data_IF_203623326989
#
_entry.id   IF_203623326989
#
_cell.length_a   1.000
_cell.length_b   1.000
_cell.length_c   1.000
_cell.angle_alpha   90.00
_cell.angle_beta   90.00
_cell.angle_gamma   90.00
#
_symmetry.space_group_name_H-M   'P 1'
#
loop_
_entity.id
_entity.type
_entity.pdbx_description
1 polymer ?
#
# COMPACT_ATOMS: atom_id res chain seq x y z
N UNK A 1 -16.31 9.99 39.16
CA UNK A 1 -16.53 10.98 38.54
C UNK A 1 -18.24 10.37 37.85
N UNK A 2 -19.16 11.04 38.52
CA UNK A 2 -20.47 10.65 37.95
C UNK A 2 -20.59 10.51 36.21
N UNK A 3 -21.01 10.05 35.58
CA UNK A 3 -21.56 9.90 34.71
C UNK A 3 -22.87 10.71 34.48
N UNK A 4 -23.23 11.59 33.59
CA UNK A 4 -24.63 12.12 33.85
C UNK A 4 -25.07 11.15 33.20
N UNK A 5 -26.36 11.09 33.48
CA UNK A 5 -27.38 9.88 33.08
C UNK A 5 -28.55 10.84 31.73
N UNK A 6 -29.01 9.60 30.97
CA UNK A 6 -29.07 10.09 29.46
C UNK A 6 -30.33 10.24 29.59
N UNK A 7 -31.37 10.47 30.35
CA UNK A 7 -32.35 10.95 30.50
C UNK A 7 -32.43 12.56 30.32
N UNK A 8 -31.94 13.24 30.79
CA UNK A 8 -31.90 14.78 30.94
C UNK A 8 -31.58 15.49 29.61
N UNK A 9 -30.57 15.04 28.83
CA UNK A 9 -30.25 15.28 27.52
C UNK A 9 -31.83 15.20 26.16
N UNK A 10 -32.22 14.18 26.13
CA UNK A 10 -33.38 13.69 25.81
C UNK A 10 -34.50 14.66 26.05
N UNK A 11 -34.67 15.21 27.30
CA UNK A 11 -35.74 16.35 27.83
C UNK A 11 -35.30 17.58 26.73
N UNK A 12 -33.97 18.07 27.15
CA UNK A 12 -33.53 19.13 26.56
C UNK A 12 -33.41 18.89 25.18
N UNK A 13 -32.92 17.85 24.48
CA UNK A 13 -33.45 18.14 23.04
C UNK A 13 -34.88 18.12 22.69
N UNK A 14 -35.69 17.94 22.98
CA UNK A 14 -36.94 17.70 23.14
C UNK A 14 -37.35 19.48 23.39
N UNK A 15 -37.15 20.22 24.45
CA UNK A 15 -37.51 21.43 23.94
C UNK A 15 -36.63 22.43 23.24
N UNK A 16 -35.50 21.86 22.93
CA UNK A 16 -35.19 22.35 21.51
C UNK A 16 -35.59 22.50 20.33
N UNK A 17 -36.20 21.41 20.10
CA UNK A 17 -36.93 21.30 18.59
C UNK A 17 -38.30 22.07 18.97
N UNK A 18 -38.84 22.27 20.00
CA UNK A 18 -40.25 22.29 19.89
C UNK A 18 -39.80 23.73 20.09
N UNK A 19 -38.91 24.37 20.06
CA UNK A 19 -38.49 26.44 19.89
C UNK A 19 -38.18 26.68 18.34
N UNK A 20 -37.23 25.31 17.85
CA UNK A 20 -36.88 25.69 16.09
C UNK A 20 -38.18 25.75 15.80
N UNK A 21 -39.39 24.95 16.08
CA UNK A 21 -40.35 25.13 14.99
C UNK A 21 -41.22 26.27 15.34
N UNK A 22 -41.49 26.78 16.21
CA UNK A 22 -42.17 28.27 16.61
C UNK A 22 -41.49 28.85 16.16
N UNK A 23 -40.05 29.40 15.79
CA UNK A 23 -39.15 30.45 14.96
C UNK A 23 -39.17 30.36 13.67
N UNK A 24 -39.85 29.18 13.12
CA UNK A 24 -40.39 29.57 11.87
C UNK A 24 -41.49 29.89 10.69
N UNK A 25 -41.97 30.96 11.77
CA UNK A 25 -43.62 30.99 11.72
C UNK A 25 -43.52 32.77 11.98
N UNK A 26 -42.96 33.41 11.69
CA UNK A 26 -42.96 35.30 12.24
C UNK A 26 -42.22 36.01 11.78
N UNK A 27 -42.48 36.95 10.35
CA UNK A 27 -41.77 37.83 9.68
C UNK A 27 -42.37 38.38 8.38
N UNK A 28 -43.55 39.11 8.97
CA UNK A 28 -44.62 40.08 8.41
C UNK A 28 -45.05 41.16 9.80
N UNK A 29 -44.69 42.18 9.27
CA UNK A 29 -45.88 43.78 10.11
C UNK A 29 -46.59 43.83 8.60
N UNK A 30 -48.20 44.47 9.45
CA UNK A 30 -48.97 44.77 8.29
C UNK A 30 -48.23 46.47 7.92
N UNK A 31 -48.46 46.55 6.84
CA UNK A 31 -48.71 47.91 6.03
C UNK A 31 -49.49 48.77 6.65
N UNK A 32 -49.77 50.42 6.99
CA UNK A 32 -50.13 51.33 7.26
C UNK A 32 -51.18 51.66 6.06
N UNK A 33 -52.21 51.55 6.32
CA UNK A 33 -53.69 51.71 4.72
C UNK A 33 -53.22 53.85 4.32
N UNK A 34 -52.66 53.61 3.10
CA UNK A 34 -52.89 55.08 2.93
C UNK A 34 -54.19 54.88 1.47
N UNK A 35 -54.94 55.99 1.59
CA UNK A 35 -56.06 56.07 0.77
C UNK A 35 -56.28 55.83 -0.33
N UNK A 36 -57.54 55.00 -0.95
CA UNK A 36 -57.68 54.20 -2.16
C UNK A 36 -56.98 55.41 -3.82
N UNK A 37 -56.00 54.97 -4.25
CA UNK A 37 -55.37 55.80 -5.64
C UNK A 37 -56.91 54.90 -6.41
N UNK A 38 -57.60 55.58 -6.95
CA UNK A 38 -57.96 55.17 -8.73
C UNK A 38 -57.61 53.81 -8.92
N UNK A 39 -58.31 52.67 -8.87
CA UNK A 39 -57.96 51.12 -9.03
C UNK A 39 -57.35 51.01 -10.83
N UNK A 40 -57.37 51.92 -11.59
CA UNK A 40 -57.22 52.33 -12.73
C UNK A 40 -55.65 52.70 -12.83
N UNK A 41 -55.64 53.59 -11.97
CA UNK A 41 -53.91 54.66 -11.83
C UNK A 41 -53.01 53.33 -11.66
N UNK A 42 -53.87 52.73 -10.52
CA UNK A 42 -52.73 51.47 -10.08
C UNK A 42 -52.11 50.55 -10.87
N UNK A 43 -53.45 50.15 -11.77
CA UNK A 43 -53.17 49.21 -12.79
C UNK A 43 -52.35 49.76 -14.44
N UNK A 44 -52.61 50.82 -14.44
CA UNK A 44 -51.59 51.78 -15.34
C UNK A 44 -50.34 51.85 -14.70
N UNK A 45 -49.93 52.06 -13.49
CA UNK A 45 -48.43 51.96 -12.94
C UNK A 45 -47.90 50.58 -13.15
N UNK A 46 -48.50 50.02 -12.05
CA UNK A 46 -48.34 48.02 -12.63
C UNK A 46 -47.77 48.01 -13.90
N UNK A 47 -48.58 47.92 -14.71
CA UNK A 47 -48.37 48.22 -16.47
C UNK A 47 -47.27 48.28 -16.82
N UNK A 48 -46.83 49.81 -16.27
CA UNK A 48 -45.77 50.76 -16.65
C UNK A 48 -44.64 49.58 -15.93
N UNK A 49 -44.78 49.03 -15.17
CA UNK A 49 -43.68 48.83 -14.34
C UNK A 49 -43.43 47.12 -14.74
N UNK A 50 -44.49 46.27 -14.86
CA UNK A 50 -44.18 45.30 -15.77
C UNK A 50 -43.11 45.43 -16.84
N UNK A 51 -43.78 46.33 -17.93
CA UNK A 51 -43.10 46.40 -18.83
C UNK A 51 -42.07 47.50 -19.17
N UNK A 52 -41.55 47.94 -18.09
CA UNK A 52 -40.14 48.30 -17.61
C UNK A 52 -39.41 47.01 -17.26
N UNK A 53 -39.60 46.24 -16.29
CA UNK A 53 -39.10 45.11 -16.36
C UNK A 53 -38.86 44.20 -17.30
N UNK A 54 -39.48 44.00 -17.82
CA UNK A 54 -39.37 43.30 -19.26
C UNK A 54 -38.47 43.55 -19.85
N UNK A 55 -38.29 45.04 -20.41
CA UNK A 55 -37.04 45.66 -20.97
C UNK A 55 -35.75 45.23 -20.43
N UNK A 56 -35.80 45.44 -19.06
CA UNK A 56 -34.54 45.33 -18.56
C UNK A 56 -34.49 43.97 -18.26
N UNK A 57 -35.16 43.13 -18.15
CA UNK A 57 -34.54 41.50 -18.32
C UNK A 57 -34.03 41.04 -19.80
N UNK A 58 -34.68 41.88 -20.88
CA UNK A 58 -34.80 41.77 -22.14
C UNK A 58 -33.06 41.96 -22.19
N UNK A 59 -32.97 43.42 -22.23
CA UNK A 59 -31.66 43.61 -22.40
C UNK A 59 -30.81 43.00 -21.86
N UNK A 60 -30.85 42.40 -20.35
CA UNK A 60 -29.24 41.67 -19.71
C UNK A 60 -29.65 40.78 -20.18
N UNK A 61 -30.52 39.86 -21.14
CA UNK A 61 -29.99 38.46 -21.62
C UNK A 61 -29.16 39.31 -22.97
N UNK A 62 -29.86 39.68 -24.02
CA UNK A 62 -29.26 40.02 -25.00
C UNK A 62 -27.53 40.44 -24.48
N UNK A 63 -27.61 41.41 -23.54
CA UNK A 63 -26.02 41.72 -23.26
C UNK A 63 -25.31 40.38 -22.62
N UNK A 64 -26.11 39.29 -22.23
CA UNK A 64 -25.53 38.40 -21.23
C UNK A 64 -25.04 37.48 -22.83
N UNK A 65 -25.81 37.36 -24.08
CA UNK A 65 -25.38 36.55 -25.28
C UNK A 65 -24.26 37.24 -25.85
N UNK A 66 -24.23 38.62 -25.65
CA UNK A 66 -22.53 39.24 -26.03
C UNK A 66 -21.86 38.85 -25.13
N UNK A 67 -21.26 38.54 -23.90
CA UNK A 67 -20.74 38.58 -23.02
C UNK A 67 -20.41 37.30 -22.98
N UNK A 68 -21.19 36.33 -23.69
CA UNK A 68 -20.73 33.88 -23.27
C UNK A 68 -20.14 34.06 -24.28
N UNK A 69 -18.91 34.49 -25.10
CA UNK A 69 -18.05 34.09 -26.20
C UNK A 69 -16.58 33.93 -25.44
N UNK A 70 -16.67 34.07 -24.06
CA UNK A 70 -15.42 33.65 -22.98
C UNK A 70 -15.53 31.96 -23.05
N UNK A 71 -14.72 31.48 -24.16
CA UNK A 71 -15.47 30.00 -24.49
C UNK A 71 -14.56 29.31 -23.60
N UNK A 72 -14.77 28.97 -22.29
CA UNK A 72 -14.24 28.02 -21.40
C UNK A 72 -14.17 26.74 -22.52
N UNK A 73 -12.58 26.40 -22.66
CA UNK A 73 -12.38 25.28 -23.92
C UNK A 73 -13.54 24.06 -22.99
N UNK A 74 -13.58 23.12 -24.06
CA UNK A 74 -14.20 21.51 -24.17
C UNK A 74 -14.09 20.81 -22.88
N UNK A 75 -12.29 21.16 -22.29
CA UNK A 75 -11.97 19.89 -21.37
C UNK A 75 -12.12 20.90 -20.00
N UNK A 76 -12.10 22.08 -19.62
CA UNK A 76 -12.53 22.91 -18.59
C UNK A 76 -14.46 22.80 -18.21
N UNK A 77 -15.01 23.05 -19.28
CA UNK A 77 -16.09 22.70 -18.64
C UNK A 77 -16.52 20.94 -19.35
N UNK A 78 -16.29 20.32 -19.15
CA UNK A 78 -15.66 18.05 -18.74
C UNK A 78 -15.34 18.46 -17.33
N UNK A 79 -14.82 18.84 -17.07
CA UNK A 79 -14.08 19.05 -15.55
C UNK A 79 -15.15 19.45 -14.69
N UNK A 80 -15.57 20.20 -14.91
CA UNK A 80 -16.87 21.58 -14.12
C UNK A 80 -17.40 20.47 -13.95
N UNK A 81 -18.29 19.51 -15.13
CA UNK A 81 -19.58 18.81 -15.05
C UNK A 81 -19.57 17.87 -13.98
N UNK A 82 -18.02 17.17 -14.60
CA UNK A 82 -17.82 16.06 -13.53
C UNK A 82 -17.93 16.39 -11.92
N UNK A 83 -16.90 17.79 -11.62
CA UNK A 83 -17.21 18.14 -9.98
C UNK A 83 -18.73 18.49 -9.57
N UNK A 84 -19.69 18.99 -10.49
CA UNK A 84 -21.03 19.26 -10.17
C UNK A 84 -21.13 17.53 -9.99
N UNK A 85 -21.36 16.38 -10.74
CA UNK A 85 -22.21 15.17 -10.95
C UNK A 85 -21.77 15.29 -9.76
N UNK A 86 -20.26 14.79 -9.01
CA UNK A 86 -19.73 14.31 -7.65
C UNK A 86 -20.73 14.90 -6.85
N UNK A 87 -20.69 16.49 -6.83
CA UNK A 87 -21.23 17.40 -5.39
C UNK A 87 -22.86 17.22 -5.59
N UNK A 88 -23.26 16.50 -6.53
CA UNK A 88 -24.57 16.16 -6.54
C UNK A 88 -24.97 15.27 -5.81
N UNK A 89 -23.95 13.94 -6.17
CA UNK A 89 -24.26 12.61 -5.83
C UNK A 89 -23.86 12.73 -4.34
N UNK A 90 -22.88 13.36 -3.93
CA UNK A 90 -22.39 13.41 -2.27
C UNK A 90 -23.41 14.42 -1.89
N UNK A 91 -24.08 15.13 -2.16
CA UNK A 91 -25.45 16.08 -1.59
C UNK A 91 -26.67 14.77 -1.39
N UNK A 92 -26.97 14.12 -2.55
CA UNK A 92 -28.00 12.88 -2.61
C UNK A 92 -27.53 12.00 -1.38
N UNK A 93 -26.32 11.86 -1.44
CA UNK A 93 -25.99 10.62 -0.03
C UNK A 93 -26.38 11.38 1.43
N UNK A 94 -25.95 12.38 0.79
CA UNK A 94 -26.00 13.40 2.40
C UNK A 94 -27.41 13.55 2.87
N UNK A 95 -28.35 13.90 2.08
CA UNK A 95 -29.48 13.99 2.23
C UNK A 95 -30.77 12.67 2.51
N UNK A 96 -30.31 11.48 1.73
CA UNK A 96 -30.16 10.11 2.00
C UNK A 96 -30.27 9.52 3.44
N UNK A 97 -28.82 9.96 3.98
CA UNK A 97 -28.71 9.43 4.96
C UNK A 97 -29.33 10.51 6.35
N UNK A 98 -29.25 12.03 5.98
CA UNK A 98 -30.02 12.67 7.01
C UNK A 98 -31.13 12.40 7.34
N UNK A 99 -32.14 12.54 5.96
CA UNK A 99 -33.33 11.48 5.84
C UNK A 99 -33.37 10.19 6.89
N UNK A 100 -33.11 9.19 6.54
CA UNK A 100 -32.52 8.13 7.37
C UNK A 100 -32.45 8.21 9.08
N UNK A 101 -31.60 8.99 9.05
CA UNK A 101 -31.44 9.36 10.95
C UNK A 101 -32.70 10.09 11.24
N UNK A 102 -33.25 11.01 10.57
CA UNK A 102 -34.84 11.52 11.17
C UNK A 102 -36.00 10.53 11.27
N UNK A 103 -35.80 9.52 10.39
CA UNK A 103 -36.87 8.41 10.27
C UNK A 103 -36.68 7.16 11.57
N UNK A 104 -35.14 7.36 11.78
CA UNK A 104 -34.66 6.09 13.01
C UNK A 104 -34.91 6.93 14.30
N UNK A 105 -34.94 8.35 14.23
CA UNK A 105 -35.56 8.88 15.72
C UNK A 105 -36.71 8.93 15.66
N UNK A 106 -37.46 9.29 14.49
CA UNK A 106 -39.00 9.22 14.62
C UNK A 106 -39.62 8.30 15.37
N UNK A 107 -38.97 7.25 14.51
CA UNK A 107 -39.34 5.51 14.95
C UNK A 107 -38.88 5.30 16.25
N UNK A 108 -37.90 5.48 16.61
CA UNK A 108 -37.39 5.13 17.92
C UNK A 108 -38.21 6.27 19.28
N UNK A 109 -38.26 6.85 18.63
CA UNK A 109 -39.22 8.12 19.69
C UNK A 109 -40.62 7.60 19.60
N UNK A 110 -41.56 6.99 18.71
CA UNK A 110 -42.72 6.60 18.73
C UNK A 110 -42.34 5.11 19.64
N UNK A 111 -41.31 4.26 19.03
CA UNK A 111 -41.52 2.97 19.98
C UNK A 111 -40.90 2.97 21.72
N UNK A 112 -40.61 4.21 22.00
CA UNK A 112 -40.15 4.66 23.37
C UNK A 112 -41.93 5.30 24.07
N UNK A 113 -42.58 5.86 23.11
CA UNK A 113 -43.78 6.53 23.90
C UNK A 113 -45.04 4.82 24.08
N UNK A 114 -44.85 3.94 23.03
CA UNK A 114 -45.31 2.69 23.53
C UNK A 114 -44.59 1.79 24.38
N UNK A 115 -43.55 2.07 24.73
CA UNK A 115 -42.79 0.99 26.15
C UNK A 115 -43.70 2.29 27.31
N UNK A 116 -43.71 3.22 26.87
CA UNK A 116 -44.55 4.21 28.48
C UNK A 116 -45.65 3.70 29.08
N UNK A 117 -46.63 3.30 27.95
CA UNK A 117 -48.01 3.00 28.10
C UNK A 117 -48.34 1.18 29.42
N UNK A 118 -46.53 0.80 29.50
CA UNK A 118 -46.86 -0.33 30.76
C UNK A 118 -47.65 -0.98 30.53
N UNK A 119 -48.42 -1.52 29.32
CA UNK A 119 -49.07 -2.57 28.94
C UNK A 119 -48.11 -3.59 28.92
N UNK A 120 -49.08 -4.98 28.17
CA UNK A 120 -48.81 -6.27 27.61
C UNK A 120 -47.63 -6.14 26.99
N UNK A 121 -48.24 -5.15 25.81
CA UNK A 121 -47.07 -4.96 24.50
C UNK A 121 -46.21 -4.04 24.60
N UNK A 122 -45.95 -3.57 25.90
CA UNK A 122 -44.71 -2.62 25.71
C UNK A 122 -43.61 -3.69 26.55
N UNK A 123 -44.08 -4.55 27.22
CA UNK A 123 -43.07 -5.31 27.91
C UNK A 123 -42.46 -6.67 26.64
N UNK A 124 -43.64 -7.20 25.71
CA UNK A 124 -43.05 -7.83 24.66
C UNK A 124 -42.15 -7.06 23.87
N UNK A 125 -41.70 -5.63 23.56
CA UNK A 125 -41.44 -4.78 23.01
C UNK A 125 -40.18 -4.73 23.53
N UNK A 126 -40.26 -4.44 25.09
CA UNK A 126 -38.71 -4.69 25.88
C UNK A 126 -37.81 -6.13 25.79
N UNK A 127 -38.66 -6.86 25.87
CA UNK A 127 -37.88 -8.00 25.97
C UNK A 127 -37.33 -8.23 24.50
N UNK A 128 -38.00 -8.07 23.14
CA UNK A 128 -37.64 -8.31 22.09
C UNK A 128 -36.07 -7.07 21.86
N UNK A 129 -36.18 -5.50 22.56
CA UNK A 129 -34.67 -5.05 22.56
C UNK A 129 -33.69 -5.57 23.23
N UNK A 130 -34.28 -6.12 24.63
CA UNK A 130 -32.72 -6.35 25.23
C UNK A 130 -32.71 -8.15 24.72
N UNK A 131 -33.15 -8.36 23.88
CA UNK A 131 -32.29 -9.52 23.24
C UNK A 131 -31.43 -9.01 22.21
N UNK A 132 -32.42 -8.39 21.07
CA UNK A 132 -31.34 -7.80 20.21
C UNK A 132 -30.13 -7.11 20.86
N UNK A 133 -30.13 -6.34 21.82
CA UNK A 133 -29.08 -5.25 22.16
C UNK A 133 -27.90 -6.48 23.23
N UNK A 134 -28.68 -7.66 23.58
CA UNK A 134 -27.52 -8.69 23.79
C UNK A 134 -26.93 -9.49 22.49
N UNK A 135 -27.85 -9.48 21.60
CA UNK A 135 -27.25 -9.92 20.21
C UNK A 135 -26.29 -9.10 19.29
N UNK A 136 -26.91 -7.78 18.98
CA UNK A 136 -25.72 -7.18 18.63
C UNK A 136 -24.61 -6.57 19.65
N UNK A 137 -24.78 -6.52 21.25
CA UNK A 137 -23.00 -6.62 21.66
C UNK A 137 -22.37 -8.18 21.63
N UNK A 138 -23.04 -8.91 21.42
CA UNK A 138 -22.24 -10.65 20.88
C UNK A 138 -21.37 -10.59 19.47
N UNK A 139 -22.26 -9.67 18.22
CA UNK A 139 -22.07 -9.63 16.85
C UNK A 139 -20.85 -8.35 17.04
N UNK A 140 -20.89 -7.05 18.03
CA UNK A 140 -19.30 -6.31 17.76
C UNK A 140 -18.44 -6.78 19.00
N UNK A 141 -18.65 -7.93 19.18
CA UNK A 141 -17.62 -8.59 20.23
C UNK A 141 -16.66 -9.33 19.60
N UNK A 142 -17.46 -10.32 18.62
CA UNK A 142 -17.03 -11.18 17.64
C UNK A 142 -16.17 -10.69 16.29
N UNK A 143 -16.92 -9.10 16.17
CA UNK A 143 -16.07 -8.27 15.32
C UNK A 143 -14.78 -7.94 15.88
N UNK A 144 -14.92 -7.38 16.85
CA UNK A 144 -13.42 -6.94 17.78
C UNK A 144 -12.34 -7.73 17.95
N UNK A 145 -12.84 -9.42 18.02
CA UNK A 145 -11.98 -10.46 18.39
C UNK A 145 -11.67 -10.73 16.84
N UNK A 146 -12.18 -10.72 15.76
CA UNK A 146 -11.48 -10.86 14.19
C UNK A 146 -10.82 -10.03 13.83
N UNK A 147 -10.88 -8.54 14.31
CA UNK A 147 -9.79 -7.38 13.81
C UNK A 147 -8.54 -7.70 14.69
N UNK A 148 -8.66 -7.71 16.12
CA UNK A 148 -7.59 -8.28 16.68
C UNK A 148 -6.82 -9.78 16.46
N UNK A 149 -6.89 -11.04 15.84
CA UNK A 149 -6.64 -11.52 15.16
C UNK A 149 -6.24 -11.00 14.12
N UNK A 150 -6.31 -10.10 13.39
CA UNK A 150 -6.42 -10.28 11.86
C UNK A 150 -5.07 -9.30 11.98
N UNK A 151 -4.90 -8.06 12.82
CA UNK A 151 -3.57 -7.39 13.16
C UNK A 151 -3.03 -8.27 13.72
N UNK A 152 -2.97 -9.37 14.76
CA UNK A 152 -1.67 -10.46 15.27
C UNK A 152 -1.25 -11.64 13.89
N UNK A 153 -2.10 -11.81 12.80
CA UNK A 153 -1.78 -12.30 11.74
C UNK A 153 -1.06 -11.35 10.81
N UNK A 154 -1.27 -10.17 10.71
CA UNK A 154 -0.20 -9.49 9.97
C UNK A 154 0.92 -9.24 10.59
N UNK A 155 1.13 -8.68 11.85
CA UNK A 155 2.48 -8.54 12.67
C UNK A 155 3.08 -10.32 11.98
N UNK A 156 2.56 -11.57 12.29
CA UNK A 156 3.67 -12.42 11.73
C UNK A 156 3.62 -12.81 10.58
N UNK A 157 2.84 -12.63 9.46
CA UNK A 157 3.70 -12.25 8.32
C UNK A 157 4.88 -11.18 8.40
N UNK A 158 4.21 -10.00 8.84
CA UNK A 158 5.60 -9.14 8.42
C UNK A 158 6.87 -9.51 9.58
N UNK A 159 6.96 -10.48 10.67
CA UNK A 159 8.32 -11.21 10.96
C UNK A 159 8.54 -12.23 10.24
N UNK A 160 7.38 -13.14 9.82
CA UNK A 160 8.13 -13.69 8.74
C UNK A 160 8.69 -12.92 7.47
N UNK A 161 8.27 -12.35 6.42
CA UNK A 161 9.12 -11.67 5.63
C UNK A 161 10.53 -11.47 5.68
N UNK A 162 10.86 -10.62 7.56
CA UNK A 162 11.73 -10.59 7.34
C UNK A 162 12.95 -11.29 7.56
N UNK A 163 12.29 -12.70 8.53
CA UNK A 163 12.94 -13.69 8.61
C UNK A 163 13.91 -14.08 7.36
N UNK A 164 12.38 -14.55 6.21
CA UNK A 164 13.04 -14.47 4.78
C UNK A 164 13.80 -14.25 4.51
N UNK A 165 13.70 -12.71 4.65
CA UNK A 165 14.66 -11.58 3.74
C UNK A 165 16.30 -12.01 4.58
N UNK A 166 16.27 -12.01 5.77
CA UNK A 166 17.68 -12.36 6.68
C UNK A 166 18.20 -13.83 6.30
N UNK A 167 17.42 -15.04 5.86
CA UNK A 167 17.80 -15.90 5.95
C UNK A 167 18.18 -16.06 4.57
N UNK A 168 17.86 -15.46 3.59
CA UNK A 168 18.16 -15.73 2.04
C UNK A 168 19.21 -14.92 2.12
N UNK A 169 19.86 -13.36 2.67
CA UNK A 169 21.01 -12.86 2.44
C UNK A 169 21.98 -13.91 3.04
N UNK A 170 21.81 -14.28 4.58
CA UNK A 170 22.49 -15.44 4.77
C UNK A 170 22.95 -16.53 4.25
N UNK A 171 22.07 -17.03 3.77
CA UNK A 171 22.55 -18.43 2.60
C UNK A 171 23.79 -17.89 1.64
N UNK A 172 23.66 -16.52 0.86
CA UNK A 172 23.74 -15.90 -0.34
C UNK A 172 25.46 -16.10 0.63
N UNK A 173 25.46 -15.18 1.51
CA UNK A 173 26.60 -15.09 2.36
C UNK A 173 27.61 -16.59 2.58
N UNK A 174 26.88 -17.96 3.12
CA UNK A 174 27.25 -19.08 2.72
C UNK A 174 28.27 -19.46 1.31
N UNK A 175 26.97 -19.21 0.80
CA UNK A 175 27.44 -19.74 -0.83
C UNK A 175 28.87 -18.67 -1.25
N UNK A 176 28.45 -17.52 -1.06
CA UNK A 176 29.87 -16.89 -1.50
C UNK A 176 31.11 -17.42 -0.80
N UNK A 177 31.27 -17.67 0.72
CA UNK A 177 32.18 -17.72 1.36
C UNK A 177 32.52 -19.36 0.85
N UNK A 178 32.09 -20.32 0.13
CA UNK A 178 31.95 -22.25 -0.10
C UNK A 178 32.66 -21.52 -1.21
N UNK A 179 32.51 -21.13 -2.14
CA UNK A 179 32.97 -20.71 -3.58
C UNK A 179 34.10 -20.06 -3.09
N UNK A 180 34.39 -19.07 -2.22
CA UNK A 180 35.70 -18.53 -1.79
C UNK A 180 36.61 -19.44 -1.44
N UNK A 181 36.49 -20.58 -0.81
CA UNK A 181 36.99 -21.53 -0.01
C UNK A 181 37.52 -22.32 -0.78
N UNK A 182 36.21 -22.95 -1.89
CA UNK A 182 36.61 -23.92 -2.72
C UNK A 182 38.21 -23.30 -3.95
N UNK A 183 37.80 -22.03 -4.56
CA UNK A 183 38.72 -21.57 -5.35
C UNK A 183 39.73 -21.03 -4.23
N UNK A 184 40.34 -20.90 -3.38
CA UNK A 184 41.43 -20.49 -2.89
C UNK A 184 42.30 -22.01 -2.30
N UNK A 185 41.55 -23.11 -2.20
CA UNK A 185 41.89 -24.22 -1.49
C UNK A 185 42.69 -24.63 -3.04
N UNK A 186 41.84 -24.87 -4.32
CA UNK A 186 42.45 -24.82 -5.96
C UNK A 186 43.98 -24.50 -5.83
N UNK A 187 43.57 -23.11 -5.40
CA UNK A 187 45.13 -22.02 -6.19
C UNK A 187 45.96 -22.64 -4.76
N UNK A 188 46.45 -22.73 -3.71
CA UNK A 188 47.06 -23.62 -3.16
C UNK A 188 47.66 -24.72 -3.26
N UNK A 189 46.63 -25.63 -3.63
CA UNK A 189 46.64 -27.01 -4.17
C UNK A 189 47.58 -26.92 -5.28
N UNK A 190 47.23 -25.96 -6.48
CA UNK A 190 48.20 -25.50 -7.95
C UNK A 190 49.18 -24.95 -7.40
N UNK A 191 49.46 -23.85 -6.71
CA UNK A 191 50.99 -23.60 -6.03
C UNK A 191 51.74 -24.81 -5.27
N UNK A 192 51.22 -25.46 -4.82
CA UNK A 192 52.04 -26.68 -4.62
C UNK A 192 52.33 -27.71 -5.66
N UNK A 193 51.72 -28.23 -6.28
CA UNK A 193 51.97 -28.65 -7.67
C UNK A 193 53.28 -28.31 -8.19
N UNK A 194 52.77 -26.98 -8.52
CA UNK A 194 54.04 -26.01 -9.90
C UNK A 194 55.08 -26.05 -8.51
N UNK A 195 54.95 -25.85 -7.62
CA UNK A 195 56.33 -25.92 -6.64
C UNK A 195 57.11 -27.37 -6.34
N UNK A 196 56.90 -28.70 -6.62
CA UNK A 196 57.07 -29.82 -7.04
C UNK A 196 57.08 -30.00 -8.20
N UNK A 197 56.27 -29.95 -9.28
CA UNK A 197 57.29 -29.83 -10.51
C UNK A 197 58.56 -29.14 -11.15
N UNK A 198 58.88 -27.89 -10.36
CA UNK A 198 59.67 -27.64 -10.52
C UNK A 198 60.80 -28.20 -9.76
N UNK A 199 60.75 -28.45 -9.04
CA UNK A 199 62.24 -29.25 -7.51
C UNK A 199 61.93 -30.72 -8.88
N UNK A 200 61.19 -31.16 -9.50
CA UNK A 200 61.49 -32.16 -9.98
C UNK A 200 61.85 -31.87 -11.59
N UNK A 201 61.42 -30.58 -11.62
CA UNK A 201 62.59 -30.59 -13.05
C UNK A 201 63.81 -30.43 -12.43
N UNK A 202 63.91 -29.89 -12.01
CA UNK A 202 65.55 -29.19 -11.69
C UNK A 202 66.33 -30.43 -11.23
N UNK A 203 65.94 -31.52 -10.88
CA UNK A 203 66.46 -33.18 -10.38
C UNK A 203 66.42 -33.68 -11.38
N UNK A 204 65.69 -33.27 -12.53
CA UNK A 204 65.84 -34.31 -13.87
C UNK A 204 67.08 -33.33 -14.68
N UNK A 205 66.83 -32.16 -14.55
CA UNK A 205 68.23 -31.55 -15.26
C UNK A 205 69.53 -31.83 -14.64
N UNK A 206 69.40 -31.97 -13.22
CA UNK A 206 70.85 -31.85 -12.84
C UNK A 206 71.36 -33.58 -13.08
N UNK A 207 70.25 -34.56 -13.10
CA UNK A 207 70.63 -35.79 -13.42
C UNK A 207 71.09 -36.31 -14.66
N UNK A 208 70.69 -35.61 -15.71
CA UNK A 208 70.94 -35.20 -17.13
C UNK A 208 72.60 -34.81 -17.33
N UNK A 209 72.71 -33.88 -16.29
CA UNK A 209 73.98 -33.03 -16.97
C UNK A 209 75.22 -34.25 -15.89
N UNK A 210 74.60 -34.83 -15.06
CA UNK A 210 75.76 -35.54 -14.25
C UNK A 210 75.71 -36.90 -14.95
N UNK A 211 74.39 -37.63 -15.61
CA UNK A 211 74.76 -38.75 -17.02
C UNK A 211 75.57 -38.60 -17.96
N UNK A 212 75.50 -37.23 -18.71
CA UNK A 212 76.19 -36.74 -19.79
C UNK A 212 77.40 -36.59 -19.14
N UNK A 213 78.04 -36.10 -18.23
CA UNK A 213 79.43 -36.24 -17.05
C UNK A 213 80.22 -37.22 -17.21
N UNK A 214 79.15 -38.17 -16.67
CA UNK A 214 79.94 -40.08 -16.53
C UNK A 214 79.89 -40.36 -17.88
N UNK A 215 79.47 -40.16 -18.64
CA UNK A 215 79.53 -41.07 -20.40
C UNK A 215 80.57 -40.11 -20.84
N UNK A 216 80.36 -38.61 -20.95
CA UNK A 216 82.17 -38.28 -21.25
C UNK A 216 83.51 -38.67 -20.39
N UNK A 217 83.31 -39.23 -19.66
CA UNK A 217 84.60 -39.38 -18.68
C UNK A 217 84.64 -41.02 -18.89
N UNK A 218 83.90 -41.77 -19.19
CA UNK A 218 84.12 -42.92 -19.75
C UNK A 218 84.78 -42.90 -21.04
N UNK A 219 84.16 -42.35 -21.91
CA UNK A 219 84.71 -42.07 -23.39
C UNK A 219 85.80 -41.67 -23.29
N UNK A 220 86.13 -40.90 -22.71
CA UNK A 220 87.73 -39.63 -22.64
C UNK A 220 88.23 -40.80 -21.82
N UNK A 221 88.12 -42.00 -20.93
CA UNK A 221 89.54 -42.82 -20.09
C UNK A 221 90.07 -43.72 -21.48
N UNK A 222 89.69 -44.08 -22.53
CA UNK A 222 89.86 -44.96 -23.46
C UNK A 222 90.45 -46.51 -22.96
N UNK A 223 89.27 -46.35 -21.95
CA UNK A 223 88.91 -47.94 -21.37
C UNK A 223 87.65 -48.56 -22.67
N UNK A 224 88.42 -49.77 -23.04
CA UNK A 224 87.80 -50.63 -24.09
C UNK A 224 86.05 -51.65 -23.49
N UNK A 225 85.20 -50.36 -23.17
CA UNK A 225 83.81 -50.59 -22.44
C UNK A 225 83.35 -51.02 -23.21
N UNK A 226 83.67 -51.67 -24.22
CA UNK A 226 82.68 -52.62 -25.31
C UNK A 226 82.96 -54.32 -25.10
N UNK A 227 84.05 -54.48 -24.54
CA UNK A 227 84.72 -55.53 -23.87
C UNK A 227 84.75 -56.15 -22.59
N UNK A 228 84.24 -54.86 -21.47
CA UNK A 228 83.33 -55.61 -20.75
C UNK A 228 82.21 -55.62 -20.48
N UNK A 229 81.03 -56.60 -20.32
CA UNK A 229 79.99 -56.67 -20.27
C UNK A 229 79.38 -55.63 -19.31
N UNK A 230 80.09 -55.38 -17.89
CA UNK A 230 79.61 -54.82 -16.93
C UNK A 230 79.21 -53.11 -17.26
N UNK A 231 80.68 -52.68 -17.85
CA UNK A 231 80.30 -51.39 -18.50
C UNK A 231 80.07 -51.16 -19.28
N UNK A 232 79.65 -51.93 -20.50
CA UNK A 232 78.27 -51.93 -21.86
C UNK A 232 77.54 -51.80 -21.04
N UNK A 233 77.11 -52.38 -20.00
CA UNK A 233 75.33 -52.21 -19.62
C UNK A 233 75.26 -50.73 -18.75
N UNK A 234 76.33 -50.72 -17.98
CA UNK A 234 76.42 -49.25 -17.34
C UNK A 234 75.90 -48.10 -18.02
N UNK A 235 77.17 -47.82 -19.50
CA UNK A 235 76.64 -46.67 -20.46
C UNK A 235 75.19 -46.80 -21.38
N UNK A 236 75.16 -48.37 -21.64
CA UNK A 236 73.79 -48.15 -21.82
C UNK A 236 72.53 -48.08 -21.32
N UNK A 237 72.51 -48.19 -20.06
CA UNK A 237 71.55 -47.73 -19.14
C UNK A 237 71.71 -45.80 -18.98
N UNK A 238 72.79 -45.42 -18.64
CA UNK A 238 72.80 -44.26 -18.51
C UNK A 238 72.34 -43.26 -20.02
N UNK A 239 72.25 -43.99 -21.30
CA UNK A 239 71.66 -43.04 -22.42
C UNK A 239 70.11 -43.43 -22.41
N UNK A 240 69.61 -44.66 -22.17
CA UNK A 240 68.33 -44.65 -22.07
C UNK A 240 67.51 -44.39 -21.25
N UNK A 241 68.01 -43.68 -19.81
CA UNK A 241 67.13 -42.58 -19.05
C UNK A 241 66.99 -41.85 -19.32
N UNK A 242 67.91 -40.99 -20.49
CA UNK A 242 67.79 -39.55 -20.84
C UNK A 242 66.66 -39.33 -22.01
N UNK A 243 65.81 -40.54 -22.23
CA UNK A 243 64.87 -40.43 -23.53
C UNK A 243 64.05 -41.35 -22.63
N UNK A 244 63.94 -41.21 -21.35
CA UNK A 244 61.96 -42.05 -20.95
C UNK A 244 60.95 -41.05 -20.21
N UNK A 245 61.68 -39.78 -19.82
CA UNK A 245 60.80 -38.73 -19.50
C UNK A 245 60.90 -37.32 -20.01
N UNK A 246 61.01 -37.16 -21.49
CA UNK A 246 60.16 -36.36 -22.23
C UNK A 246 58.94 -36.80 -22.85
#
# INVERSE_FOLDING_TARGET
>A
MDLPGPLGDMQALSSELQRVCLLGACGQEPPEEEPPEPHLLRLLRLREQVKHQSLEVQTVAEASEEVSSEALSSEKLTEIAKELLKDIEDLKVSYQNKTMVLQRMQFVNALLNKIQDNNNESRLIQEKFTHISTLSSAVINSQQETRELEDRLYDIRKKRLVLKELGSAKMLEIQTLKSNWKANREETQNEKIKRLNKILKDEIDSTTVLQNVFQNIILASHVDWAKDPQLTDIVLKLETNASSYT
#
